data_IF_166481919321
#
_entry.id   IF_166481919321
#
_cell.length_a   1.000
_cell.length_b   1.000
_cell.length_c   1.000
_cell.angle_alpha   90.00
_cell.angle_beta   90.00
_cell.angle_gamma   90.00
#
_symmetry.space_group_name_H-M   'P 1'
#
loop_
_entity.id
_entity.type
_entity.pdbx_description
1 polymer ?
#
# COMPACT_ATOMS: atom_id res chain seq x y z
N UNK A 1 -15.15 11.39 21.42
CA UNK A 1 -15.53 11.38 20.13
C UNK A 1 -14.20 11.28 19.25
N UNK A 2 -14.64 9.28 19.04
CA UNK A 2 -13.31 9.07 19.15
C UNK A 2 -12.84 8.20 18.22
N UNK A 3 -11.61 8.28 18.11
CA UNK A 3 -10.55 7.28 16.81
C UNK A 3 -10.99 6.61 15.68
N UNK A 4 -11.79 7.59 14.88
CA UNK A 4 -12.11 6.67 13.84
C UNK A 4 -11.20 6.98 12.29
N UNK A 5 -10.45 8.08 12.48
CA UNK A 5 -9.25 8.51 11.54
C UNK A 5 -8.15 7.79 11.60
N UNK A 6 -7.65 7.39 12.80
CA UNK A 6 -6.50 6.67 12.87
C UNK A 6 -6.92 4.58 12.68
N UNK A 7 -8.14 4.63 12.86
CA UNK A 7 -8.50 3.28 12.97
C UNK A 7 -8.46 2.64 11.30
N UNK A 8 -9.27 3.95 10.46
CA UNK A 8 -8.68 3.99 9.52
C UNK A 8 -7.33 3.39 8.49
N UNK A 9 -6.62 4.63 9.24
CA UNK A 9 -5.15 4.32 8.67
C UNK A 9 -4.43 3.25 9.07
N UNK A 10 -4.63 2.31 10.23
CA UNK A 10 -4.42 1.20 10.83
C UNK A 10 -4.63 -0.22 9.67
N UNK A 11 -6.16 0.00 9.61
CA UNK A 11 -6.75 -1.47 9.00
C UNK A 11 -6.73 -1.09 7.29
N UNK A 12 -6.20 0.45 6.82
CA UNK A 12 -6.12 -0.21 5.54
C UNK A 12 -5.11 -0.16 5.32
N UNK A 13 -3.77 0.19 6.20
CA UNK A 13 -2.71 -0.17 5.74
C UNK A 13 -1.97 -1.78 5.96
N UNK A 14 -3.08 -2.94 6.31
CA UNK A 14 -2.66 -3.73 6.75
C UNK A 14 -3.56 -4.65 5.48
N UNK A 15 -4.67 -4.05 4.91
CA UNK A 15 -5.01 -4.77 3.70
C UNK A 15 -4.88 -5.17 1.93
N UNK A 16 -3.72 -4.23 2.15
CA UNK A 16 -3.11 -4.16 0.66
C UNK A 16 -2.03 -5.48 -0.05
N UNK A 17 -1.35 -5.90 1.23
CA UNK A 17 0.31 -6.42 1.04
C UNK A 17 -0.29 -8.37 0.70
N UNK A 18 -0.03 -8.26 -1.22
CA UNK A 18 0.01 -9.26 -1.61
C UNK A 18 1.46 -9.41 -2.01
N UNK A 19 1.81 -10.81 -1.33
CA UNK A 19 3.10 -10.81 -1.46
C UNK A 19 3.56 -11.44 -3.05
N UNK A 20 3.32 -11.16 -3.91
CA UNK A 20 3.91 -10.95 -5.40
C UNK A 20 3.52 -9.69 -6.22
N UNK A 21 3.92 -8.95 -5.65
CA UNK A 21 4.56 -8.09 -6.52
C UNK A 21 5.44 -8.41 -7.93
N UNK A 22 5.03 -7.34 -9.18
CA UNK A 22 5.46 -7.48 -10.15
C UNK A 22 7.63 -7.12 -10.19
N UNK A 23 8.39 -7.52 -10.70
CA UNK A 23 9.68 -7.34 -10.17
C UNK A 23 9.99 -5.68 -10.90
N UNK A 24 9.02 -5.76 -12.47
CA UNK A 24 8.95 -4.20 -12.72
C UNK A 24 8.89 -3.01 -11.34
N UNK A 25 7.62 -3.42 -10.41
CA UNK A 25 7.18 -2.43 -9.89
C UNK A 25 8.06 -2.16 -8.28
N UNK A 26 9.27 -2.94 -8.74
CA UNK A 26 10.28 -3.04 -7.39
C UNK A 26 11.48 -1.89 -7.54
N UNK A 27 11.63 -1.19 -7.29
CA UNK A 27 12.74 -0.28 -7.56
C UNK A 27 13.55 -0.52 -6.08
N UNK A 28 14.89 -0.70 -6.79
CA UNK A 28 16.19 -0.46 -5.77
C UNK A 28 16.25 1.18 -5.44
N UNK A 29 16.42 1.73 -4.24
CA UNK A 29 17.03 2.90 -4.05
C UNK A 29 17.83 3.04 -3.08
N UNK A 30 18.56 4.62 -2.56
CA UNK A 30 19.63 4.24 -1.90
C UNK A 30 19.13 4.19 -0.25
N UNK A 31 19.86 3.47 0.67
CA UNK A 31 19.74 2.89 2.11
C UNK A 31 19.56 4.44 2.54
N UNK A 32 20.14 5.36 2.64
CA UNK A 32 20.18 6.77 3.36
C UNK A 32 19.07 7.37 3.41
N UNK A 33 17.95 6.77 2.02
CA UNK A 33 16.55 7.57 2.17
C UNK A 33 15.71 6.92 3.16
N UNK A 34 15.56 6.05 4.39
CA UNK A 34 15.28 6.07 5.46
C UNK A 34 16.21 5.38 6.49
N UNK A 35 16.48 6.52 7.51
CA UNK A 35 17.34 6.34 8.73
C UNK A 35 16.90 4.91 8.95
N UNK A 36 17.42 3.79 8.66
CA UNK A 36 16.60 2.72 9.51
C UNK A 36 18.27 2.05 9.28
N UNK A 37 18.11 0.93 11.10
CA UNK A 37 19.11 0.49 11.69
C UNK A 37 18.22 -0.65 12.60
N UNK A 38 18.40 -1.91 12.56
CA UNK A 38 18.52 -2.61 13.05
C UNK A 38 19.18 -3.57 13.91
N UNK A 39 18.69 -3.84 15.08
CA UNK A 39 18.90 -4.47 16.48
C UNK A 39 18.65 -5.67 17.01
N UNK A 40 19.30 -6.61 17.26
CA UNK A 40 19.14 -7.62 17.89
C UNK A 40 19.58 -7.56 19.41
N UNK A 41 18.53 -8.35 20.47
CA UNK A 41 18.92 -8.84 21.63
C UNK A 41 18.50 -9.76 22.38
N UNK A 42 18.48 -10.58 23.03
CA UNK A 42 18.09 -11.77 23.76
C UNK A 42 17.08 -12.33 22.79
N UNK A 43 15.69 -11.48 22.94
CA UNK A 43 14.97 -11.86 22.35
C UNK A 43 14.20 -11.45 21.31
N UNK A 44 14.21 -10.20 21.07
CA UNK A 44 13.98 -9.42 20.02
C UNK A 44 14.71 -8.79 18.86
N UNK A 45 14.08 -9.22 17.53
CA UNK A 45 14.80 -7.79 17.04
C UNK A 45 14.02 -6.64 16.76
N UNK A 46 14.65 -5.60 16.76
CA UNK A 46 13.95 -4.08 16.78
C UNK A 46 14.58 -3.30 15.48
N UNK A 47 13.42 -2.80 14.79
CA UNK A 47 13.71 -2.14 13.50
C UNK A 47 13.81 -0.31 14.25
N UNK A 48 14.91 0.06 14.54
CA UNK A 48 14.89 1.58 15.07
C UNK A 48 14.26 2.50 13.30
N UNK A 49 13.97 3.15 12.93
CA UNK A 49 13.55 4.20 11.91
C UNK A 49 13.21 5.56 12.31
N UNK A 50 13.97 6.80 11.74
CA UNK A 50 13.82 7.47 11.70
C UNK A 50 13.65 8.48 10.42
N UNK A 51 12.62 9.34 9.91
CA UNK A 51 12.32 10.12 8.95
C UNK A 51 12.03 11.77 9.23
N UNK A 52 12.29 12.64 7.82
CA UNK A 52 11.94 13.82 7.75
C UNK A 52 10.81 14.16 6.74
N UNK A 53 10.57 12.88 6.37
CA UNK A 53 9.61 12.98 5.01
C UNK A 53 8.63 11.60 4.99
N UNK A 54 8.49 10.45 5.89
CA UNK A 54 8.06 9.48 6.13
C UNK A 54 7.04 9.24 7.24
N UNK A 55 6.15 8.81 7.69
CA UNK A 55 5.45 8.45 8.85
C UNK A 55 5.26 7.02 8.83
N UNK A 56 5.92 5.82 9.77
CA UNK A 56 5.21 4.52 9.19
C UNK A 56 3.70 4.44 9.60
N UNK A 57 3.69 3.04 9.15
CA UNK A 57 1.93 2.29 10.09
C UNK A 57 2.17 1.10 10.13
N UNK A 58 2.82 0.63 9.58
CA UNK A 58 2.79 -1.12 9.53
C UNK A 58 4.00 -1.64 8.79
N UNK A 59 4.09 -2.35 9.61
CA UNK A 59 5.45 -3.60 9.43
C UNK A 59 5.28 -5.42 9.42
N UNK A 60 5.49 -5.98 8.38
CA UNK A 60 5.33 -7.08 8.62
C UNK A 60 6.79 -7.66 7.78
N UNK A 61 7.15 -8.87 8.63
CA UNK A 61 7.90 -9.60 7.99
C UNK A 61 8.10 -10.90 7.32
N UNK A 62 8.50 -11.04 6.09
CA UNK A 62 8.02 -12.31 5.26
C UNK A 62 8.97 -13.26 4.56
N UNK A 63 9.04 -14.46 4.64
CA UNK A 63 9.66 -15.31 4.04
C UNK A 63 9.23 -16.16 2.91
N UNK A 64 9.62 -16.00 1.78
CA UNK A 64 9.24 -16.41 0.51
C UNK A 64 7.62 -16.53 0.48
N UNK A 65 6.68 -17.47 0.72
CA UNK A 65 5.47 -17.74 1.08
C UNK A 65 4.65 -17.29 2.77
N UNK A 66 5.53 -17.27 3.47
CA UNK A 66 5.04 -16.98 5.33
C UNK A 66 5.31 -15.77 5.47
N UNK A 67 4.28 -15.01 6.15
CA UNK A 67 4.40 -14.02 7.41
C UNK A 67 4.93 -14.66 8.29
N UNK A 68 5.76 -14.15 8.92
CA UNK A 68 6.58 -14.40 10.27
C UNK A 68 6.09 -13.88 11.31
N UNK A 69 6.28 -12.28 10.96
CA UNK A 69 5.38 -11.26 12.37
C UNK A 69 5.10 -9.76 11.75
N UNK A 70 3.96 -9.62 11.72
CA UNK A 70 3.19 -8.83 11.69
C UNK A 70 3.06 -7.59 12.99
N UNK A 71 2.58 -6.58 12.89
CA UNK A 71 2.44 -5.45 13.75
C UNK A 71 2.79 -3.91 13.29
N UNK A 72 2.21 -3.18 14.19
CA UNK A 72 2.41 -1.54 14.15
C UNK A 72 3.83 -1.61 14.33
N UNK A 73 4.01 -0.11 14.23
CA UNK A 73 5.47 0.66 14.60
C UNK A 73 5.11 1.42 16.18
N UNK A 74 5.92 1.14 17.03
CA UNK A 74 6.09 1.96 17.92
C UNK A 74 6.75 3.22 18.05
N UNK A 75 6.10 4.54 19.59
CA UNK A 75 6.71 5.68 19.29
C UNK A 75 6.66 6.06 20.79
N UNK A 76 8.36 6.39 21.36
CA UNK A 76 7.95 6.55 22.76
C UNK A 76 7.63 5.06 23.36
N UNK A 77 7.82 4.07 23.10
CA UNK A 77 7.27 2.76 24.09
C UNK A 77 5.59 2.55 23.75
N UNK A 78 5.01 3.60 22.86
CA UNK A 78 3.22 3.13 23.12
C UNK A 78 3.11 2.90 21.60
N UNK A 79 2.08 1.89 20.89
CA UNK A 79 2.23 2.02 19.81
C UNK A 79 1.61 3.15 19.55
N UNK A 80 1.75 3.40 17.95
CA UNK A 80 1.60 4.76 16.76
C UNK A 80 0.26 5.30 16.49
N UNK A 81 -0.40 3.85 16.72
CA UNK A 81 -1.88 4.09 16.29
C UNK A 81 -2.30 4.57 17.71
N UNK A 82 -2.69 4.24 19.28
CA UNK A 82 -2.53 4.96 20.29
C UNK A 82 -2.09 6.60 20.49
N UNK A 83 -0.44 6.49 20.73
CA UNK A 83 -0.15 7.65 20.23
C UNK A 83 -0.29 8.81 19.51
N UNK A 84 -0.89 8.43 18.56
CA UNK A 84 -1.61 9.68 17.40
C UNK A 84 -2.84 10.08 17.82
N UNK A 85 -3.59 8.91 18.58
CA UNK A 85 -5.45 9.34 18.78
C UNK A 85 -4.94 10.31 19.98
N UNK A 86 -4.10 9.96 21.32
CA UNK A 86 -4.04 10.29 22.28
C UNK A 86 -3.03 12.01 22.17
N UNK A 87 -2.61 12.19 21.49
CA UNK A 87 -1.69 13.63 20.87
C UNK A 87 -2.76 14.49 20.05
N UNK A 88 -3.23 13.71 18.80
CA UNK A 88 -3.40 14.53 17.42
C UNK A 88 -5.14 14.82 17.95
N UNK A 89 -5.76 15.91 18.49
CA UNK A 89 -6.99 16.13 18.99
C UNK A 89 -7.58 17.44 17.90
N UNK A 90 -6.45 18.15 17.16
CA UNK A 90 -6.68 19.15 16.36
C UNK A 90 -5.69 18.87 15.26
N UNK A 91 -5.85 20.24 14.26
CA UNK A 91 -4.78 20.65 12.94
C UNK A 91 -3.64 20.97 13.38
N UNK A 92 -3.86 21.96 14.75
CA UNK A 92 -2.55 22.34 15.50
C UNK A 92 -1.81 21.02 15.87
N UNK A 93 -2.02 19.90 16.76
CA UNK A 93 -1.41 19.39 16.80
C UNK A 93 -1.31 18.37 15.75
N UNK A 94 -1.94 18.27 14.36
CA UNK A 94 -0.78 17.64 13.60
C UNK A 94 0.43 18.18 13.16
N UNK A 95 0.07 19.77 13.07
CA UNK A 95 1.63 20.01 13.04
C UNK A 95 2.48 20.21 13.57
N UNK A 96 2.26 20.26 14.85
CA UNK A 96 3.14 20.30 16.20
C UNK A 96 3.85 18.84 15.55
N UNK A 97 2.86 17.75 15.61
CA UNK A 97 3.67 16.34 15.59
C UNK A 97 4.61 16.29 14.22
N UNK A 98 4.04 16.63 12.98
CA UNK A 98 5.03 17.47 12.02
C UNK A 98 5.93 17.45 11.84
N UNK A 99 6.35 18.70 12.93
CA UNK A 99 7.34 19.45 13.03
C UNK A 99 8.53 18.83 13.70
N UNK A 100 7.92 18.12 14.59
CA UNK A 100 8.75 16.97 15.41
C UNK A 100 8.99 15.95 15.17
N UNK A 101 8.99 15.45 14.04
CA UNK A 101 9.20 13.88 13.07
C UNK A 101 10.87 13.56 13.55
N UNK A 102 11.53 14.72 13.09
CA UNK A 102 12.64 14.94 12.50
C UNK A 102 13.78 13.72 13.96
N UNK A 103 13.12 14.22 14.98
CA UNK A 103 13.62 13.75 16.17
C UNK A 103 12.84 12.77 16.87
N UNK A 104 12.47 12.09 16.74
CA UNK A 104 11.22 11.24 16.80
C UNK A 104 12.09 9.66 16.35
N UNK A 105 11.91 8.46 16.94
CA UNK A 105 12.24 7.32 16.38
C UNK A 105 11.06 6.37 16.15
N UNK A 106 11.21 5.55 15.62
CA UNK A 106 9.37 5.05 15.39
C UNK A 106 10.19 3.34 15.38
N UNK A 107 10.19 2.67 16.51
CA UNK A 107 10.66 0.70 16.66
C UNK A 107 9.82 -0.35 15.99
N UNK A 108 9.81 -1.05 15.50
CA UNK A 108 9.04 -2.47 14.88
C UNK A 108 9.82 -3.24 15.52
N UNK A 109 9.26 -3.84 16.75
CA UNK A 109 9.62 -4.90 17.79
C UNK A 109 8.85 -6.10 16.83
N UNK A 110 9.82 -7.57 16.63
CA UNK A 110 9.46 -9.03 16.33
C UNK A 110 10.07 -9.50 16.99
N UNK A 111 9.31 -10.64 17.36
CA UNK A 111 10.07 -12.23 17.97
C UNK A 111 11.34 -12.44 17.48
N UNK A 112 12.33 -12.62 17.78
CA UNK A 112 13.83 -13.41 17.64
C UNK A 112 13.32 -14.42 17.05
N UNK A 113 12.69 -15.57 18.51
CA UNK A 113 12.17 -16.64 17.64
C UNK A 113 11.49 -16.85 16.49
N UNK A 114 10.43 -16.25 16.61
CA UNK A 114 9.74 -16.59 15.35
C UNK A 114 10.60 -15.87 13.91
N UNK A 115 11.41 -14.76 13.94
CA UNK A 115 12.25 -14.23 13.31
C UNK A 115 13.45 -15.51 12.61
N UNK A 116 13.87 -16.26 13.88
CA UNK A 116 14.52 -17.26 13.44
C UNK A 116 14.17 -18.81 12.64
N UNK A 117 13.06 -19.18 13.01
CA UNK A 117 12.19 -20.02 11.98
C UNK A 117 11.68 -20.25 10.85
N UNK A 118 12.36 -19.21 10.17
CA UNK A 118 12.31 -18.97 8.33
C UNK A 118 13.25 -17.86 7.93
N UNK A 119 13.99 -18.32 7.48
CA UNK A 119 15.32 -17.24 6.96
C UNK A 119 15.49 -16.61 5.74
N UNK A 120 14.92 -18.45 4.74
CA UNK A 120 15.37 -17.89 3.26
C UNK A 120 14.40 -17.11 3.01
N UNK A 121 14.71 -15.97 1.79
CA UNK A 121 14.51 -14.74 1.62
C UNK A 121 13.96 -14.21 2.10
N UNK A 122 14.36 -13.13 3.29
CA UNK A 122 14.09 -12.82 4.36
C UNK A 122 13.85 -11.50 3.74
N UNK A 123 12.33 -10.88 3.79
CA UNK A 123 11.64 -9.34 3.59
C UNK A 123 11.43 -9.04 4.72
N UNK A 124 11.66 -7.34 5.16
CA UNK A 124 10.57 -6.74 5.82
C UNK A 124 10.26 -5.59 4.77
N UNK A 125 8.82 -5.63 5.03
CA UNK A 125 7.77 -4.75 3.65
C UNK A 125 7.27 -3.62 5.07
N UNK A 126 6.98 -2.20 4.69
CA UNK A 126 7.22 -1.25 5.74
C UNK A 126 6.11 -0.63 4.92
N UNK A 127 4.91 -0.11 5.73
CA UNK A 127 3.76 0.73 4.36
C UNK A 127 3.92 2.00 5.42
N UNK A 128 4.30 2.85 4.94
CA UNK A 128 4.58 4.27 5.10
C UNK A 128 3.76 5.63 4.47
N UNK A 129 3.57 6.15 5.10
CA UNK A 129 3.03 7.60 4.63
C UNK A 129 3.49 8.81 4.46
N UNK A 130 3.57 9.55 3.37
CA UNK A 130 4.49 10.75 2.94
C UNK A 130 4.14 11.82 4.14
N UNK A 131 4.60 12.75 4.73
CA UNK A 131 4.01 13.76 5.73
C UNK A 131 2.84 14.39 5.59
N UNK A 132 3.25 15.07 3.85
CA UNK A 132 1.82 15.54 3.50
C UNK A 132 0.60 15.06 3.04
N UNK A 133 0.76 13.49 2.52
CA UNK A 133 0.04 12.99 2.19
C UNK A 133 -0.74 12.89 4.09
N UNK A 134 -0.26 12.53 4.80
CA UNK A 134 -1.13 12.25 6.11
C UNK A 134 -1.76 12.98 6.79
N UNK A 135 -0.68 14.61 6.39
CA UNK A 135 -1.56 15.61 7.15
C UNK A 135 -2.79 16.06 6.38
N UNK A 136 -2.62 15.86 5.21
CA UNK A 136 -3.56 16.42 4.38
C UNK A 136 -5.22 15.74 4.76
N UNK A 137 -4.85 14.21 4.71
CA UNK A 137 -6.22 12.90 5.11
C UNK A 137 -6.51 13.17 6.85
N UNK A 138 -5.50 13.16 7.43
CA UNK A 138 -6.11 13.67 8.98
C UNK A 138 -7.08 15.28 9.05
N UNK A 139 -6.33 15.92 8.65
CA UNK A 139 -6.72 17.35 8.49
C UNK A 139 -8.55 17.27 8.37
N UNK A 140 -8.14 16.76 6.81
CA UNK A 140 -9.46 16.28 6.44
C UNK A 140 -10.78 15.83 7.12
N UNK A 141 -10.38 14.54 8.09
CA UNK A 141 -10.84 13.48 8.75
C UNK A 141 -11.29 14.12 9.58
N UNK A 142 -10.27 14.99 10.53
CA UNK A 142 -10.50 15.82 11.73
C UNK A 142 -12.33 17.04 10.79
N UNK A 143 -11.97 17.20 10.40
CA UNK A 143 -12.85 18.13 9.46
C UNK A 143 -14.21 17.81 9.65
N UNK A 144 -14.33 16.60 8.83
CA UNK A 144 -15.36 15.85 8.34
C UNK A 144 -15.61 15.58 9.48
N UNK A 145 -15.40 14.86 10.95
CA UNK A 145 -15.71 14.26 12.30
C UNK A 145 -16.22 15.31 13.06
N UNK A 146 -15.87 16.64 13.02
CA UNK A 146 -16.10 17.87 13.50
C UNK A 146 -17.41 18.64 12.73
N UNK A 147 -17.94 18.32 11.81
CA UNK A 147 -19.13 19.01 10.88
C UNK A 147 -20.03 17.92 11.14
N UNK A 148 -19.84 16.74 11.01
CA UNK A 148 -20.80 15.51 11.50
C UNK A 148 -21.34 15.46 13.07
N UNK A 149 -22.12 17.05 13.28
CA UNK A 149 -22.85 17.29 14.62
C UNK A 149 -23.90 16.50 14.95
N UNK A 150 -24.18 15.09 14.98
CA UNK A 150 -25.23 14.01 15.07
C UNK A 150 -24.61 12.83 14.85
N UNK A 151 -24.39 11.70 16.17
CA UNK A 151 -24.01 10.56 15.90
C UNK A 151 -24.97 9.78 15.01
N UNK A 152 -24.70 9.65 13.75
CA UNK A 152 -25.23 8.87 13.37
C UNK A 152 -24.03 7.87 12.50
N UNK A 153 -23.37 6.53 12.83
CA UNK A 153 -22.60 5.49 12.67
C UNK A 153 -22.82 5.55 11.50
N UNK A 154 -23.53 5.42 10.66
CA UNK A 154 -23.64 5.58 9.04
C UNK A 154 -23.13 6.60 8.21
N UNK A 155 -22.65 7.56 8.75
CA UNK A 155 -21.90 8.98 8.31
C UNK A 155 -20.85 8.56 8.64
N UNK A 156 -20.55 8.35 9.96
CA UNK A 156 -19.00 7.98 10.64
C UNK A 156 -18.59 6.78 9.46
N UNK A 157 -19.30 5.58 9.11
CA UNK A 157 -18.59 4.72 8.30
C UNK A 157 -18.70 5.03 7.24
N UNK A 158 -19.30 5.89 6.16
CA UNK A 158 -19.13 6.55 4.93
C UNK A 158 -18.01 6.99 4.82
N UNK A 159 -17.65 7.87 5.99
CA UNK A 159 -16.75 8.73 5.70
C UNK A 159 -15.00 8.05 5.92
N UNK A 160 -15.31 6.76 6.85
CA UNK A 160 -14.29 5.67 7.00
C UNK A 160 -13.79 5.57 5.74
N UNK A 161 -15.00 5.11 4.96
CA UNK A 161 -14.95 4.23 3.22
C UNK A 161 -14.13 5.12 2.51
N UNK A 162 -14.60 6.13 2.62
CA UNK A 162 -13.89 7.29 1.24
C UNK A 162 -12.39 7.70 2.15
N UNK A 163 -12.49 8.01 3.13
CA UNK A 163 -10.82 8.15 3.45
C UNK A 163 -10.01 6.85 3.26
N UNK A 164 -10.75 5.88 3.81
CA UNK A 164 -9.72 4.52 3.51
C UNK A 164 -9.23 4.26 2.13
N UNK A 165 -10.30 4.66 0.82
CA UNK A 165 -9.22 4.91 -0.22
C UNK A 165 -8.28 5.54 -0.39
N UNK A 166 -9.00 6.28 0.08
CA UNK A 166 -7.13 7.58 -0.13
C UNK A 166 -6.40 7.36 0.31
N UNK A 167 -6.31 7.02 1.50
CA UNK A 167 -5.12 5.96 2.22
C UNK A 167 -4.71 5.04 1.41
N UNK A 168 -5.13 3.96 0.65
CA UNK A 168 -4.15 3.28 -0.09
C UNK A 168 -3.68 3.82 -1.22
N UNK A 169 -4.10 4.76 -1.88
CA UNK A 169 -3.56 5.81 -2.82
C UNK A 169 -2.50 6.32 -2.03
N UNK A 170 -2.48 6.64 -0.83
CA UNK A 170 -1.16 7.47 -0.53
C UNK A 170 0.05 6.90 0.13
N UNK A 171 -0.26 5.17 0.51
CA UNK A 171 0.91 4.55 0.86
C UNK A 171 2.09 4.33 0.31
N UNK A 172 3.16 4.31 0.31
CA UNK A 172 4.22 4.26 0.13
C UNK A 172 4.97 3.04 0.68
N UNK A 173 5.49 2.16 0.05
CA UNK A 173 5.75 0.59 0.44
C UNK A 173 7.15 0.63 0.47
N UNK A 174 7.45 0.99 1.38
CA UNK A 174 9.22 0.20 1.46
C UNK A 174 9.62 -1.13 1.40
N UNK A 175 10.73 -1.97 1.11
CA UNK A 175 11.00 -3.08 0.99
C UNK A 175 12.39 -3.21 1.61
N UNK A 176 13.15 -3.52 2.92
CA UNK A 176 13.76 -4.24 3.24
C UNK A 176 14.36 -5.32 2.61
N UNK A 177 15.58 -5.64 1.90
CA UNK A 177 15.60 -7.24 1.32
C UNK A 177 17.02 -7.69 2.11
N UNK A 178 17.17 -8.88 2.68
CA UNK A 178 18.48 -10.03 2.73
C UNK A 178 18.72 -10.68 1.32
N UNK A 179 19.80 -11.02 1.17
CA UNK A 179 20.45 -11.70 0.47
C UNK A 179 20.98 -13.10 1.26
N UNK A 180 20.26 -13.92 1.72
CA UNK A 180 20.21 -14.98 2.32
C UNK A 180 19.73 -16.06 1.56
N UNK A 181 21.12 -16.75 0.90
CA UNK A 181 21.02 -18.85 0.68
C UNK A 181 20.88 -19.45 1.87
N UNK A 182 19.87 -20.28 1.76
CA UNK A 182 20.56 -21.73 2.84
C UNK A 182 19.31 -21.50 4.22
N UNK A 183 18.78 -21.01 3.93
CA UNK A 183 18.12 -20.78 5.16
C UNK A 183 18.43 -20.08 6.74
N UNK A 184 19.84 -19.69 6.50
CA UNK A 184 20.37 -18.50 7.52
C UNK A 184 20.57 -17.21 7.39
N UNK A 185 20.11 -16.70 8.44
CA UNK A 185 20.11 -15.34 9.22
C UNK A 185 21.13 -14.72 8.63
N UNK A 186 21.15 -13.18 8.11
CA UNK A 186 22.05 -12.66 7.73
C UNK A 186 22.84 -11.93 9.37
N UNK A 187 24.73 -12.56 9.25
CA UNK A 187 25.19 -12.36 10.06
C UNK A 187 25.45 -11.33 10.94
N UNK A 188 24.89 -10.21 9.77
CA UNK A 188 24.74 -8.82 9.89
C UNK A 188 23.65 -8.06 9.56
N UNK A 189 22.81 -7.86 9.81
CA UNK A 189 21.18 -7.47 9.85
C UNK A 189 21.02 -6.07 9.33
N UNK A 190 21.90 -5.03 9.39
CA UNK A 190 22.50 -4.17 8.87
C UNK A 190 22.70 -4.08 6.96
N UNK A 191 23.02 -5.40 6.81
CA UNK A 191 23.85 -5.54 5.70
C UNK A 191 22.78 -5.76 4.47
N UNK A 192 21.37 -4.78 4.21
CA UNK A 192 20.02 -5.02 3.72
C UNK A 192 20.35 -4.09 2.67
N UNK A 193 19.48 -4.24 1.62
CA UNK A 193 18.83 -3.32 0.69
C UNK A 193 17.75 -3.04 0.83
N UNK A 194 17.83 -2.02 0.04
CA UNK A 194 16.37 -1.33 0.21
C UNK A 194 15.71 -0.93 -1.37
N UNK A 195 14.30 -1.21 -0.77
CA UNK A 195 13.35 -1.23 -2.41
C UNK A 195 12.32 -0.08 -2.23
N UNK A 196 11.82 0.55 -2.88
CA UNK A 196 10.05 0.84 -3.18
C UNK A 196 9.51 0.49 -4.25
N UNK A 197 8.25 -0.01 -3.68
CA UNK A 197 7.32 -0.16 -4.62
C UNK A 197 6.81 0.69 -5.27
N UNK A 198 6.84 1.20 -6.38
CA UNK A 198 6.49 1.87 -7.76
C UNK A 198 4.58 1.55 -7.09
N UNK A 199 4.43 3.25 -7.27
CA UNK A 199 2.83 3.73 -7.32
C UNK A 199 2.39 3.27 -8.50
N UNK A 200 1.82 2.14 -8.92
CA UNK A 200 1.34 2.30 -10.13
C UNK A 200 -0.10 3.34 -10.42
N UNK A 201 0.31 4.70 -10.23
CA UNK A 201 -0.93 5.60 -10.82
C UNK A 201 -1.82 5.16 -11.70
N UNK A 202 -3.32 4.91 -11.40
CA UNK A 202 -3.37 4.56 -12.78
C UNK A 202 -3.62 5.29 -14.28
N UNK A 203 -3.09 6.05 -14.02
CA UNK A 203 -2.14 7.02 -15.39
C UNK A 203 -1.39 6.06 -16.31
N UNK A 204 -0.56 5.21 -15.82
CA UNK A 204 0.12 3.70 -16.04
C UNK A 204 -0.46 2.90 -16.46
N UNK A 205 -2.32 2.40 -16.46
CA UNK A 205 -2.89 1.90 -17.27
C UNK A 205 -3.50 2.50 -18.11
N UNK A 206 -3.34 3.57 -18.48
CA UNK A 206 -3.58 4.45 -20.31
C UNK A 206 -3.14 3.63 -21.12
N UNK A 207 -1.92 3.06 -20.96
CA UNK A 207 -0.98 2.29 -22.33
C UNK A 207 -2.27 0.73 -22.50
N UNK A 208 -2.42 0.23 -21.25
CA UNK A 208 -3.37 -0.83 -21.32
C UNK A 208 -4.66 -0.68 -22.05
N UNK A 209 -5.70 0.73 -21.58
CA UNK A 209 -6.75 0.85 -22.15
C UNK A 209 -6.84 1.54 -23.29
N UNK A 210 -5.28 1.92 -24.13
CA UNK A 210 -5.92 2.47 -25.54
C UNK A 210 -5.25 1.22 -26.30
N UNK A 211 -4.73 -0.11 -25.92
CA UNK A 211 -4.93 -1.37 -26.17
C UNK A 211 -6.16 -2.24 -26.53
N UNK A 212 -6.83 -1.91 -25.29
CA UNK A 212 -8.18 -2.32 -25.01
C UNK A 212 -9.23 -1.84 -25.67
N UNK A 213 -8.82 -0.68 -25.56
CA UNK A 213 -9.86 0.40 -26.97
C UNK A 213 -9.63 -0.07 -28.80
N UNK A 214 -8.13 -0.38 -28.84
CA UNK A 214 -7.81 -0.78 -30.18
C UNK A 214 -8.07 -2.66 -30.35
N UNK A 215 -8.04 -3.10 -29.68
CA UNK A 215 -8.79 -4.37 -29.59
C UNK A 215 -10.49 -4.65 -29.79
N UNK A 216 -11.34 -3.80 -29.07
CA UNK A 216 -12.54 -3.19 -29.13
C UNK A 216 -12.84 -2.70 -30.35
N UNK A 217 -12.38 -1.98 -30.99
CA UNK A 217 -12.34 -1.38 -31.94
C UNK A 217 -12.32 -2.51 -33.12
N UNK A 218 -11.10 -2.47 -33.17
CA UNK A 218 -11.11 -4.26 -34.16
C UNK A 218 -11.50 -4.96 -34.21
N UNK A 219 -12.04 -5.62 -33.12
CA UNK A 219 -13.62 -6.50 -33.24
C UNK A 219 -14.68 -6.02 -33.31
N UNK A 220 -14.96 -4.74 -32.87
CA UNK A 220 -16.43 -4.69 -33.88
C UNK A 220 -16.31 -4.16 -35.68
N UNK A 221 -14.69 -3.64 -36.06
CA UNK A 221 -14.02 -3.72 -37.50
C UNK A 221 -14.89 -4.84 -37.86
N UNK A 222 -14.13 -6.02 -37.38
CA UNK A 222 -14.47 -7.29 -37.86
C UNK A 222 -15.35 -8.01 -37.86
N UNK A 223 -16.25 -7.92 -36.58
CA UNK A 223 -18.02 -8.34 -36.42
C UNK A 223 -18.56 -7.40 -37.69
N UNK A 224 -18.16 -6.46 -37.88
CA UNK A 224 -19.35 -5.56 -38.88
C UNK A 224 -18.98 -6.19 -39.94
N UNK A 225 -17.16 -6.27 -40.49
CA UNK A 225 -17.05 -6.63 -41.91
C UNK A 225 -17.55 -8.13 -41.98
N UNK A 226 -17.69 -9.07 -41.45
CA UNK A 226 -18.05 -10.53 -41.27
C UNK A 226 -19.41 -10.42 -41.51
N UNK A 227 -20.63 -9.19 -40.35
CA UNK A 227 -21.97 -9.24 -40.77
C UNK A 227 -22.40 -8.42 -42.22
N UNK A 228 -21.67 -8.03 -42.83
CA UNK A 228 -21.73 -7.11 -43.76
C UNK A 228 -21.58 -8.08 -45.38
N UNK A 229 -19.99 -9.13 -45.23
CA UNK A 229 -20.01 -9.72 -45.95
C UNK A 229 -20.96 -10.68 -46.32
N UNK A 230 -21.10 -11.57 -44.87
CA UNK A 230 -21.79 -12.64 -44.73
C UNK A 230 -23.97 -12.82 -45.13
N UNK A 231 -24.12 -11.08 -44.50
CA UNK A 231 -25.38 -10.83 -45.11
C UNK A 231 -25.56 -10.41 -45.94
N UNK A 232 -24.47 -9.90 -47.13
CA UNK A 232 -24.78 -9.76 -48.10
C UNK A 232 -24.58 -10.80 -49.35
N UNK A 233 -23.66 -11.93 -48.83
CA UNK A 233 -23.99 -13.32 -49.47
C UNK A 233 -25.01 -14.10 -48.94
N UNK A 234 -25.44 -14.06 -48.31
CA UNK A 234 -26.82 -14.37 -47.62
C UNK A 234 -28.44 -13.76 -48.25
N UNK A 235 -28.24 -12.47 -48.08
CA UNK A 235 -29.16 -12.22 -49.05
C UNK A 235 -29.00 -12.23 -50.75
N UNK A 236 -27.82 -11.80 -51.37
CA UNK A 236 -27.43 -12.66 -52.70
C UNK A 236 -27.72 -13.97 -53.06
N UNK A 237 -27.32 -14.54 -52.03
CA UNK A 237 -28.03 -15.90 -52.23
C UNK A 237 -29.38 -16.36 -52.26
N UNK A 238 -30.15 -15.48 -51.63
CA UNK A 238 -31.68 -15.76 -51.36
C UNK A 238 -32.34 -14.88 -52.64
N UNK A 239 -32.12 -13.84 -52.97
CA UNK A 239 -32.08 -13.20 -54.24
C UNK A 239 -31.98 -13.82 -55.61
N UNK A 240 -30.99 -14.76 -55.54
CA UNK A 240 -30.86 -15.47 -56.86
C UNK A 240 -31.66 -16.72 -56.93
N UNK A 241 -31.60 -17.31 -55.54
CA UNK A 241 -32.71 -18.59 -55.46
C UNK A 241 -34.02 -18.02 -55.71
N UNK A 242 -35.02 -16.89 -55.21
CA UNK A 242 -36.08 -16.22 -55.38
C UNK A 242 -36.46 -16.53 -57.11
N UNK A 243 -35.32 -16.19 -57.95
CA UNK A 243 -35.74 -16.53 -59.36
C UNK A 243 -36.34 -17.93 -59.89
N UNK A 244 -35.85 -18.73 -58.64
CA UNK A 244 -36.46 -20.16 -59.41
C UNK A 244 -37.46 -20.74 -58.56
N UNK A 245 -38.16 -20.12 -57.85
CA UNK A 245 -39.59 -20.34 -57.44
C UNK A 245 -40.06 -19.19 -57.31
#
# INVERSE_FOLDING_TARGET
MDLLVFTIFYIASIFTMNSNYPKDMIKKVDKKRLDLNIFQDDSNITIKFKSKDYIPAFGIWISDFFTINEGEFLIEGTSLFEWLKENITDSSAINGFINTMDNRTFEHISSKEEFYRKADNLELTLVMFKIEDFRKLATEGLERLKSSSTHRSAQEYEIEKELGKKIDDCKVVFIVRYNNADNEIPSDLNNFELYILKSTKLSDSFETLALLKRCAFDALIGATLTLTIFGTLIFAGRYSLSKFF
#
